data_IF_346810820839
#
_entry.id   IF_346810820839
#
_cell.length_a   1.000
_cell.length_b   1.000
_cell.length_c   1.000
_cell.angle_alpha   90.00
_cell.angle_beta   90.00
_cell.angle_gamma   90.00
#
_symmetry.space_group_name_H-M   'P 1'
#
loop_
_entity.id
_entity.type
_entity.pdbx_description
1 polymer ?
#
# COMPACT_ATOMS: atom_id res chain seq x y z
N UNK A 1 26.20 -28.36 8.97
CA UNK A 1 24.98 -28.03 7.73
C UNK A 1 23.76 -27.87 8.56
N UNK A 2 23.09 -28.54 9.15
CA UNK A 2 22.02 -28.58 10.32
C UNK A 2 21.35 -27.22 11.20
N UNK A 3 22.80 -26.42 11.90
CA UNK A 3 22.41 -25.35 12.72
C UNK A 3 22.45 -24.07 11.95
N UNK A 4 23.31 -24.58 10.53
CA UNK A 4 22.66 -22.97 9.82
C UNK A 4 21.66 -23.43 8.87
N UNK A 5 21.16 -24.43 8.54
CA UNK A 5 19.68 -24.30 7.72
C UNK A 5 18.86 -23.93 8.84
N UNK A 6 18.68 -24.25 10.32
CA UNK A 6 17.89 -23.66 11.31
C UNK A 6 18.05 -22.25 11.25
N UNK A 7 19.15 -21.54 11.48
CA UNK A 7 19.64 -20.32 11.46
C UNK A 7 18.62 -19.38 10.41
N UNK A 8 18.61 -19.71 8.74
CA UNK A 8 18.04 -19.62 7.47
C UNK A 8 16.59 -19.46 7.82
N UNK A 9 16.21 -20.62 8.21
CA UNK A 9 14.52 -20.63 8.30
C UNK A 9 14.11 -19.62 9.59
N UNK A 10 14.99 -19.58 10.16
CA UNK A 10 14.33 -18.41 11.69
C UNK A 10 14.71 -16.93 10.68
N UNK A 11 15.85 -16.60 10.16
CA UNK A 11 15.63 -15.74 9.39
C UNK A 11 14.53 -15.41 8.32
N UNK A 12 13.97 -16.18 7.37
CA UNK A 12 13.34 -16.17 6.54
C UNK A 12 12.01 -15.74 6.84
N UNK A 13 11.76 -16.40 8.16
CA UNK A 13 10.07 -16.48 9.20
C UNK A 13 10.26 -15.27 9.35
N UNK A 14 11.65 -14.87 10.50
CA UNK A 14 11.41 -13.35 10.89
C UNK A 14 10.83 -12.17 10.12
N UNK A 15 12.06 -12.20 8.92
CA UNK A 15 11.54 -11.22 7.69
C UNK A 15 10.26 -11.13 7.47
N UNK A 16 9.63 -12.31 7.04
CA UNK A 16 7.98 -12.40 6.73
C UNK A 16 6.95 -11.80 7.70
N UNK A 17 7.55 -11.95 9.25
CA UNK A 17 6.73 -11.33 10.32
C UNK A 17 6.81 -10.14 10.41
N UNK A 18 8.00 -9.68 9.89
CA UNK A 18 8.00 -7.85 9.47
C UNK A 18 7.22 -7.48 8.55
N UNK A 19 7.83 -8.31 7.59
CA UNK A 19 7.12 -7.38 6.62
C UNK A 19 5.72 -7.50 6.82
N UNK A 20 4.75 -8.39 7.21
CA UNK A 20 3.51 -8.30 7.35
C UNK A 20 3.00 -7.25 8.47
N UNK A 21 3.65 -7.00 9.73
CA UNK A 21 3.30 -6.21 10.65
C UNK A 21 3.77 -4.51 10.29
N UNK A 22 4.30 -4.72 9.37
CA UNK A 22 4.66 -3.39 8.33
C UNK A 22 3.45 -2.92 7.85
N UNK A 23 3.41 -3.90 7.16
CA UNK A 23 1.72 -3.93 6.04
C UNK A 23 0.75 -3.45 6.95
N UNK A 24 0.06 -3.97 7.76
CA UNK A 24 -0.83 -3.52 8.88
C UNK A 24 -0.43 -1.92 9.36
N UNK A 25 0.20 -1.75 9.89
CA UNK A 25 1.27 -0.71 10.19
C UNK A 25 0.72 0.70 9.11
N UNK A 26 1.24 0.28 7.92
CA UNK A 26 1.15 1.33 6.74
C UNK A 26 0.01 1.75 6.47
N UNK A 27 -1.18 0.17 6.60
CA UNK A 27 -2.43 0.54 6.08
C UNK A 27 -3.42 1.08 6.89
N UNK A 28 -3.25 1.16 8.36
CA UNK A 28 -3.85 2.03 9.40
C UNK A 28 -3.57 2.86 9.62
N UNK A 29 -2.06 3.15 9.05
CA UNK A 29 -1.84 4.81 9.39
C UNK A 29 -2.50 5.44 7.94
N UNK A 30 -2.27 4.84 6.77
CA UNK A 30 -3.09 5.36 6.01
C UNK A 30 -4.56 5.62 5.90
N UNK A 31 -5.16 4.56 6.62
CA UNK A 31 -6.87 4.51 6.92
C UNK A 31 -7.30 5.67 7.72
N UNK A 32 -6.10 6.17 8.92
CA UNK A 32 -5.99 7.00 10.05
C UNK A 32 -5.78 8.44 9.01
N UNK A 33 -4.98 8.74 8.49
CA UNK A 33 -4.51 10.11 7.59
C UNK A 33 -6.27 9.90 6.67
N UNK A 34 -6.47 9.28 6.74
CA UNK A 34 -7.86 9.32 5.37
C UNK A 34 -9.18 9.79 5.89
N UNK A 35 -8.86 9.36 7.53
CA UNK A 35 -10.36 9.57 8.48
C UNK A 35 -10.12 11.00 9.43
N UNK A 36 -9.07 11.02 9.45
CA UNK A 36 -8.43 13.00 9.79
C UNK A 36 -8.91 13.95 8.75
N UNK A 37 -8.75 13.46 7.33
CA UNK A 37 -8.82 14.22 6.54
C UNK A 37 -10.15 14.42 6.00
N UNK A 38 -11.13 13.51 5.95
CA UNK A 38 -12.26 13.34 5.61
C UNK A 38 -13.10 14.05 6.94
N UNK A 39 -12.21 13.91 8.47
CA UNK A 39 -12.95 15.19 9.26
C UNK A 39 -12.52 16.59 9.07
N UNK A 40 -11.46 16.78 8.70
CA UNK A 40 -11.02 17.83 9.11
C UNK A 40 -11.19 18.79 7.76
N UNK A 41 -11.08 18.95 6.50
CA UNK A 41 -11.30 19.27 5.45
C UNK A 41 -12.77 19.87 5.15
N UNK A 42 -12.79 21.34 4.97
CA UNK A 42 -13.98 21.37 4.33
C UNK A 42 -14.27 20.95 2.63
N UNK A 43 -15.38 20.41 2.52
CA UNK A 43 -15.78 19.52 1.64
C UNK A 43 -17.03 20.51 0.66
N UNK A 44 -16.66 21.50 -0.36
CA UNK A 44 -18.25 22.01 -0.52
C UNK A 44 -18.15 21.72 -2.20
N UNK A 45 -18.96 22.62 -3.04
CA UNK A 45 -19.37 22.38 -4.86
C UNK A 45 -18.12 22.34 -5.65
N UNK A 46 -18.16 21.33 -6.17
CA UNK A 46 -16.97 21.05 -7.39
C UNK A 46 -16.57 22.13 -8.41
N UNK A 47 -15.59 22.50 -8.09
CA UNK A 47 -14.91 23.45 -8.78
C UNK A 47 -13.75 23.75 -8.95
N UNK A 48 -13.07 24.80 -9.11
CA UNK A 48 -11.79 25.01 -9.46
C UNK A 48 -11.10 25.49 -8.03
N UNK A 49 -11.26 25.01 -7.22
CA UNK A 49 -11.68 25.55 -5.81
C UNK A 49 -10.21 24.87 -4.67
N UNK A 50 -9.98 24.99 -4.07
CA UNK A 50 -9.48 24.94 -3.04
C UNK A 50 -10.00 23.29 -2.13
N UNK A 51 -11.17 23.07 -1.92
CA UNK A 51 -12.19 22.28 -1.53
C UNK A 51 -12.29 20.65 -2.34
N UNK A 52 -12.27 21.22 -4.00
CA UNK A 52 -12.06 20.09 -5.04
C UNK A 52 -10.39 19.45 -5.04
N UNK A 53 -9.59 19.90 -4.90
CA UNK A 53 -8.13 19.83 -4.42
C UNK A 53 -7.64 19.09 -3.38
N UNK A 54 -8.62 19.37 -2.22
CA UNK A 54 -8.56 18.59 -1.00
C UNK A 54 -9.11 16.91 -1.06
N UNK A 55 -10.76 17.57 -1.74
CA UNK A 55 -10.84 15.93 -1.95
C UNK A 55 -10.32 15.30 -2.83
N UNK A 56 -9.70 15.72 -3.91
CA UNK A 56 -8.57 14.79 -5.02
C UNK A 56 -7.80 14.24 -4.13
N UNK A 57 -7.10 14.99 -2.90
CA UNK A 57 -6.01 14.12 -2.28
C UNK A 57 -6.50 13.02 -1.28
N UNK A 58 -7.98 13.34 -0.58
CA UNK A 58 -8.26 12.32 -0.03
C UNK A 58 -8.29 11.04 -1.09
N UNK A 59 -9.13 11.28 -2.48
CA UNK A 59 -9.15 10.15 -3.21
C UNK A 59 -8.28 9.22 -3.72
N UNK A 60 -7.17 9.81 -3.56
CA UNK A 60 -5.52 9.96 -3.75
C UNK A 60 -4.85 8.72 -2.48
N UNK A 61 -5.47 9.01 -1.36
CA UNK A 61 -4.79 8.61 -0.37
C UNK A 61 -5.68 7.22 -0.18
N UNK A 62 -7.22 7.01 -0.52
CA UNK A 62 -8.29 6.20 -0.40
C UNK A 62 -7.97 5.60 -1.43
N UNK A 63 -7.18 5.73 -2.70
CA UNK A 63 -6.95 4.29 -3.44
C UNK A 63 -5.65 3.95 -3.17
N UNK A 64 -4.86 4.64 -2.68
CA UNK A 64 -3.32 3.58 -1.74
C UNK A 64 -3.65 2.91 -0.66
N UNK A 65 -5.10 3.36 0.12
CA UNK A 65 -5.37 2.32 1.15
C UNK A 65 -6.18 0.92 0.46
N UNK A 66 -6.50 1.31 -0.50
CA UNK A 66 -7.22 0.20 -1.57
C UNK A 66 -6.16 -1.01 -1.95
N UNK A 67 -5.09 -0.24 -2.49
CA UNK A 67 -3.71 -0.98 -2.76
C UNK A 67 -3.09 -1.63 -1.41
N UNK A 68 -3.09 -1.17 -0.80
CA UNK A 68 -2.65 -1.92 0.41
C UNK A 68 -3.68 -2.97 0.86
N UNK A 69 -4.40 -2.84 0.96
CA UNK A 69 -5.64 -4.13 0.71
C UNK A 69 -5.37 -5.56 0.19
N UNK A 70 -5.61 -4.79 -0.92
CA UNK A 70 -5.33 -5.39 -2.44
C UNK A 70 -3.95 -6.59 -2.29
N UNK A 71 -3.23 -5.53 -1.54
CA UNK A 71 -1.48 -6.48 -1.47
C UNK A 71 -1.59 -7.57 0.19
N UNK A 72 -2.26 -6.48 0.95
CA UNK A 72 -2.54 -7.83 2.22
C UNK A 72 -3.37 -9.07 1.47
N UNK A 73 -4.33 -9.62 0.25
CA UNK A 73 -4.56 -10.50 0.14
C UNK A 73 -3.94 -10.95 -0.67
N UNK A 74 -3.43 -10.50 -2.31
CA UNK A 74 -2.78 -11.58 -2.44
C UNK A 74 -1.17 -12.23 -1.75
N UNK A 75 -0.77 -11.09 -0.57
CA UNK A 75 -0.09 -12.37 0.39
C UNK A 75 -0.93 -13.35 0.81
N UNK A 76 -2.14 -13.59 1.29
CA UNK A 76 -2.80 -14.32 2.17
C UNK A 76 -2.96 -15.33 1.01
N UNK A 77 -3.05 -15.01 -0.39
CA UNK A 77 -3.58 -16.34 -1.23
C UNK A 77 -2.43 -16.45 -1.83
N UNK A 78 -1.06 -15.89 -1.62
CA UNK A 78 0.40 -16.97 -2.05
C UNK A 78 0.15 -17.87 -0.38
N UNK A 79 0.35 -17.51 0.94
CA UNK A 79 0.28 -18.12 1.64
C UNK A 79 -0.32 -19.32 1.80
N UNK A 80 -1.61 -19.58 1.31
CA UNK A 80 -2.52 -20.36 1.56
C UNK A 80 -2.15 -21.36 -0.01
N UNK A 81 -1.99 -20.64 -1.06
CA UNK A 81 -1.91 -22.15 -2.23
C UNK A 81 -0.32 -22.20 -1.99
N UNK A 82 0.57 -21.72 -1.22
CA UNK A 82 2.04 -22.46 -0.94
C UNK A 82 1.49 -23.76 0.23
N UNK A 83 1.04 -23.07 1.20
CA UNK A 83 0.49 -24.17 2.11
C UNK A 83 -0.42 -25.30 1.57
N UNK A 84 -0.84 -25.65 0.17
CA UNK A 84 -1.41 -26.48 -0.45
C UNK A 84 -0.60 -27.27 -1.13
N UNK A 85 0.62 -26.59 -2.28
CA UNK A 85 1.37 -27.06 -2.83
C UNK A 85 2.24 -27.63 -1.38
N UNK A 86 2.63 -27.54 -0.71
CA UNK A 86 3.21 -28.54 0.41
C UNK A 86 2.48 -30.00 0.77
N UNK A 87 0.90 -29.97 0.40
CA UNK A 87 -0.02 -31.23 0.43
C UNK A 87 0.77 -32.53 -0.33
N UNK A 88 1.68 -31.70 -1.80
CA UNK A 88 1.28 -32.64 -3.07
C UNK A 88 2.49 -33.77 -2.70
N UNK A 89 2.27 -34.80 -2.70
CA UNK A 89 3.46 -35.84 -2.03
C UNK A 89 4.16 -35.90 -3.10
N UNK A 90 3.90 -35.98 -4.68
CA UNK A 90 5.13 -36.08 -5.62
C UNK A 90 5.86 -34.77 -6.18
N UNK A 91 7.16 -34.95 -6.03
CA UNK A 91 8.30 -33.58 -5.39
C UNK A 91 8.36 -32.76 -6.94
N UNK A 92 8.80 -33.02 -8.05
CA UNK A 92 8.61 -32.71 -9.20
C UNK A 92 7.53 -31.95 -9.99
N UNK A 93 6.18 -32.56 -9.47
CA UNK A 93 5.31 -31.42 -9.58
C UNK A 93 5.13 -30.44 -8.55
N UNK A 94 5.19 -30.53 -7.71
CA UNK A 94 5.30 -29.79 -6.29
C UNK A 94 6.32 -28.93 -6.77
N UNK A 95 7.46 -28.60 -7.17
CA UNK A 95 8.54 -27.89 -7.49
C UNK A 95 8.30 -27.13 -8.85
N UNK A 96 7.28 -27.49 -9.73
CA UNK A 96 6.78 -27.04 -11.07
C UNK A 96 5.93 -25.86 -9.99
N UNK A 97 5.05 -26.48 -10.11
CA UNK A 97 3.54 -25.46 -8.77
C UNK A 97 4.17 -24.40 -8.25
N UNK A 98 5.20 -24.53 -7.54
CA UNK A 98 5.90 -23.71 -6.60
C UNK A 98 6.39 -22.43 -7.26
N UNK A 99 7.46 -23.12 -8.01
CA UNK A 99 8.20 -21.78 -9.03
C UNK A 99 6.88 -21.41 -10.09
N UNK A 100 5.99 -21.79 -10.23
CA UNK A 100 5.05 -21.39 -11.31
C UNK A 100 3.98 -20.02 -9.98
N UNK A 101 3.67 -20.52 -9.06
CA UNK A 101 3.01 -19.36 -8.23
C UNK A 101 3.75 -18.49 -7.49
N UNK A 102 5.17 -18.53 -7.58
CA UNK A 102 6.13 -17.45 -7.08
C UNK A 102 6.33 -16.89 -8.05
N UNK A 103 6.76 -16.89 -9.60
CA UNK A 103 7.10 -15.73 -9.94
C UNK A 103 5.77 -15.04 -10.73
N UNK A 104 4.38 -15.72 -10.83
CA UNK A 104 3.32 -14.81 -10.97
C UNK A 104 2.94 -13.89 -9.68
N UNK A 105 2.68 -14.67 -8.79
CA UNK A 105 2.21 -14.04 -7.06
C UNK A 105 3.13 -12.47 -6.63
N UNK A 106 4.58 -12.86 -7.10
CA UNK A 106 5.55 -12.01 -6.31
C UNK A 106 5.18 -10.68 -7.38
N UNK A 107 5.50 -11.11 -8.86
CA UNK A 107 5.01 -10.10 -9.48
C UNK A 107 4.15 -9.14 -9.20
N UNK A 108 3.04 -9.56 -9.15
CA UNK A 108 1.82 -8.62 -8.33
C UNK A 108 1.61 -8.31 -7.30
N UNK A 109 2.39 -8.97 -6.27
CA UNK A 109 2.87 -8.33 -4.49
C UNK A 109 4.00 -7.22 -5.04
N UNK A 110 4.69 -7.29 -5.59
CA UNK A 110 5.77 -5.98 -6.08
C UNK A 110 4.89 -5.12 -6.96
N UNK A 111 3.78 -5.78 -7.74
CA UNK A 111 3.36 -4.07 -8.91
C UNK A 111 2.54 -3.28 -7.20
N UNK A 112 1.81 -3.86 -6.67
CA UNK A 112 0.83 -3.60 -5.73
C UNK A 112 1.77 -2.70 -4.62
N UNK A 113 2.90 -3.15 -4.38
CA UNK A 113 3.52 -2.11 -2.76
C UNK A 113 4.13 -0.57 -3.90
N UNK A 114 4.87 -1.05 -5.10
CA UNK A 114 4.96 0.24 -5.92
C UNK A 114 3.99 1.49 -6.08
N UNK A 115 2.68 0.45 -6.42
CA UNK A 115 1.33 1.10 -6.94
C UNK A 115 1.40 2.24 -5.54
N UNK A 116 1.27 1.73 -4.05
CA UNK A 116 0.89 2.21 -3.33
C UNK A 116 1.78 3.33 -2.72
N UNK A 117 2.98 2.56 -2.87
CA UNK A 117 3.71 3.75 -1.97
C UNK A 117 4.01 5.13 -3.06
N UNK A 118 3.43 4.81 -4.50
CA UNK A 118 4.09 5.86 -5.62
C UNK A 118 2.44 6.92 -5.28
N UNK A 119 1.33 5.92 -4.93
CA UNK A 119 0.44 7.12 -4.28
C UNK A 119 -0.34 7.87 -3.47
N UNK A 120 0.83 7.07 -2.08
CA UNK A 120 0.88 7.50 -1.08
C UNK A 120 1.34 9.16 -1.05
N UNK A 121 2.63 8.84 -1.24
CA UNK A 121 3.26 9.94 -1.73
C UNK A 121 3.25 10.67 -2.53
N UNK A 122 2.36 10.50 -3.93
CA UNK A 122 1.65 11.40 -4.86
C UNK A 122 0.23 12.16 -3.59
N UNK A 123 0.05 11.24 -3.01
CA UNK A 123 -1.97 12.46 -1.91
C UNK A 123 -1.00 13.19 -1.45
N UNK A 124 0.37 12.36 -0.45
CA UNK A 124 1.01 13.51 0.16
C UNK A 124 1.54 14.78 -0.50
N UNK A 125 2.07 15.11 -1.76
CA UNK A 125 2.66 16.08 -2.32
C UNK A 125 1.37 16.74 -2.72
N UNK A 126 0.11 16.31 -3.40
CA UNK A 126 -0.97 16.70 -3.48
C UNK A 126 -1.52 17.53 -2.74
N UNK A 127 -1.92 17.03 -1.06
CA UNK A 127 -2.18 17.80 0.08
C UNK A 127 -1.37 18.46 0.32
N UNK A 128 -0.18 19.10 0.48
CA UNK A 128 1.00 19.99 0.61
C UNK A 128 1.36 20.92 -0.25
N UNK A 129 0.56 20.54 -1.53
CA UNK A 129 0.60 21.89 -2.60
C UNK A 129 -0.82 22.30 -2.75
N UNK A 130 -1.62 21.66 -1.88
CA UNK A 130 -2.99 22.44 -2.12
C UNK A 130 -2.78 23.90 -0.93
N UNK A 131 -2.23 23.20 0.47
CA UNK A 131 -2.27 24.01 1.12
C UNK A 131 -1.34 25.13 1.64
N UNK A 132 -0.22 24.27 0.99
CA UNK A 132 1.34 25.63 0.07
C UNK A 132 0.21 26.75 -0.63
N UNK A 133 -0.85 26.81 -1.84
CA UNK A 133 -1.08 27.29 -2.61
C UNK A 133 -2.34 27.96 -2.04
N UNK A 134 -3.06 27.47 -1.17
CA UNK A 134 -4.07 28.40 0.26
C UNK A 134 -3.02 29.42 0.43
N UNK A 135 -2.14 28.73 1.21
CA UNK A 135 -1.47 29.75 2.16
C UNK A 135 -0.84 31.34 1.24
N UNK A 136 -0.47 30.95 0.02
CA UNK A 136 0.32 32.21 -0.91
C UNK A 136 -1.35 32.62 -1.31
N UNK A 137 -2.35 32.27 -1.57
CA UNK A 137 -3.75 32.74 -2.24
C UNK A 137 -4.19 33.27 -0.96
N UNK A 138 -4.22 32.94 0.18
CA UNK A 138 -4.56 33.89 1.37
C UNK A 138 -3.72 34.95 1.85
N UNK A 139 -2.58 35.16 2.05
CA UNK A 139 -1.69 35.96 1.94
C UNK A 139 -1.16 37.27 0.95
N UNK A 140 -2.37 36.59 -0.42
CA UNK A 140 -2.81 37.97 -0.99
C UNK A 140 -1.21 37.96 -2.42
N UNK A 141 -0.85 37.28 -2.23
CA UNK A 141 0.54 37.02 -3.44
C UNK A 141 -0.12 36.38 -5.13
N UNK A 142 -1.43 35.68 -4.48
CA UNK A 142 -2.07 35.50 -6.24
C UNK A 142 -2.88 35.92 -6.29
N UNK A 143 -3.21 36.58 -7.22
CA UNK A 143 -4.77 37.25 -7.66
C UNK A 143 -5.79 36.41 -7.23
N UNK A 144 -6.85 36.32 -6.88
CA UNK A 144 -8.38 35.51 -7.07
C UNK A 144 -9.37 36.63 -7.72
N UNK A 145 -9.00 35.65 -8.68
CA UNK A 145 -10.47 36.31 -10.02
C UNK A 145 -11.64 35.93 -9.56
#
# INVERSE_FOLDING_TARGET
MAEEQHRIDQLIYRSHDEDTKLDYFILGATLAICAYLAQTNPYGELGINKETFLLGSLLVFASSAIYGFKRLEAKLILMYDNAKALQIRDPDTRRRKLNELNGRSIERITRLYRIRNRLLFAGLACYLATKVWAAYQNNGWIPVH
#
